data_IF_009658013954
#
_entry.id   IF_009658013954
#
_cell.length_a   1.000
_cell.length_b   1.000
_cell.length_c   1.000
_cell.angle_alpha   90.00
_cell.angle_beta   90.00
_cell.angle_gamma   90.00
#
_symmetry.space_group_name_H-M   'P 1'
#
loop_
_entity.id
_entity.type
_entity.pdbx_description
1 polymer ?
#
# COMPACT_ATOMS: atom_id res chain seq x y z
N UNK A 1 -14.77 -16.59 24.30
CA UNK A 1 -14.04 -17.41 24.22
C UNK A 1 -13.88 -18.21 25.82
N UNK A 2 -14.16 -19.10 26.38
CA UNK A 2 -14.08 -19.47 27.71
C UNK A 2 -12.52 -19.91 27.95
N UNK A 3 -12.08 -19.97 28.63
CA UNK A 3 -10.48 -20.61 29.40
C UNK A 3 -10.72 -21.38 30.29
N UNK A 4 -9.90 -22.37 30.48
CA UNK A 4 -10.35 -23.28 32.16
C UNK A 4 -9.54 -23.10 33.01
N UNK A 5 -10.52 -22.37 34.33
CA UNK A 5 -9.77 -22.92 35.65
C UNK A 5 -9.88 -24.10 35.99
N UNK A 6 -8.26 -23.49 36.89
CA UNK A 6 -7.81 -25.37 37.40
C UNK A 6 -8.32 -25.66 38.19
N UNK A 7 -8.76 -26.65 38.83
CA UNK A 7 -9.65 -26.89 39.22
C UNK A 7 -8.81 -27.03 40.67
N UNK A 8 -8.80 -26.54 42.18
CA UNK A 8 -8.94 -27.55 43.19
C UNK A 8 -10.16 -27.05 43.77
N UNK A 9 -11.40 -27.84 43.80
CA UNK A 9 -12.20 -28.51 44.48
C UNK A 9 -13.01 -27.24 45.11
N UNK A 10 -14.23 -26.89 44.59
CA UNK A 10 -15.64 -26.45 45.87
C UNK A 10 -16.48 -26.68 44.27
N UNK A 11 -17.32 -27.66 45.02
CA UNK A 11 -18.84 -28.39 43.79
C UNK A 11 -19.67 -27.12 44.23
N UNK A 12 -20.14 -26.39 42.84
CA UNK A 12 -21.70 -25.86 42.89
C UNK A 12 -21.34 -25.97 41.16
N UNK A 13 -22.24 -26.57 40.19
CA UNK A 13 -23.13 -26.17 39.00
C UNK A 13 -22.50 -25.39 38.29
N UNK A 14 -21.71 -26.21 37.15
CA UNK A 14 -21.37 -24.76 35.52
C UNK A 14 -20.81 -25.29 34.94
N UNK A 15 -21.31 -25.89 33.92
CA UNK A 15 -21.17 -26.54 32.22
C UNK A 15 -19.31 -27.15 32.68
N UNK A 16 -19.91 -28.72 32.51
CA UNK A 16 -18.50 -29.41 32.24
C UNK A 16 -18.08 -29.93 30.62
N UNK A 17 -16.99 -28.93 30.23
CA UNK A 17 -16.11 -29.13 28.79
C UNK A 17 -15.77 -29.91 29.12
N UNK A 18 -15.42 -30.95 28.57
CA UNK A 18 -14.37 -32.14 28.42
C UNK A 18 -13.12 -31.40 27.71
N UNK A 19 -11.95 -32.01 28.50
CA UNK A 19 -10.99 -31.62 28.25
C UNK A 19 -10.43 -32.50 26.60
N UNK A 20 -10.47 -31.95 25.27
CA UNK A 20 -10.15 -31.93 23.92
C UNK A 20 -8.21 -32.57 24.34
N UNK A 21 -8.23 -33.31 25.08
CA UNK A 21 -6.38 -33.82 24.49
C UNK A 21 -5.11 -33.73 26.17
N UNK A 22 -4.56 -34.81 26.42
CA UNK A 22 -3.93 -34.93 27.54
C UNK A 22 -2.31 -34.22 27.37
N UNK A 23 -2.32 -32.80 26.24
CA UNK A 23 -1.42 -32.70 26.25
C UNK A 23 -1.71 -31.26 27.46
N UNK A 24 -0.67 -30.77 28.55
CA UNK A 24 -0.44 -29.73 29.36
C UNK A 24 -0.77 -28.27 28.56
N UNK A 25 -1.87 -27.78 28.11
CA UNK A 25 -2.16 -27.10 27.52
C UNK A 25 -1.22 -25.53 28.19
N UNK A 26 -0.93 -24.69 27.92
CA UNK A 26 -0.53 -23.72 28.24
C UNK A 26 -1.61 -22.75 28.68
N UNK A 27 -1.62 -21.79 29.16
CA UNK A 27 -2.86 -20.88 30.03
C UNK A 27 -2.42 -19.60 28.98
N UNK A 28 -4.04 -19.04 28.91
CA UNK A 28 -4.38 -18.05 28.20
C UNK A 28 -3.43 -16.60 28.69
N UNK A 29 -3.04 -16.41 29.70
CA UNK A 29 -2.16 -15.40 30.66
C UNK A 29 -0.82 -15.97 30.27
N UNK A 30 -0.18 -16.92 30.52
CA UNK A 30 1.09 -17.50 29.59
C UNK A 30 1.03 -17.14 28.07
N UNK A 31 0.34 -17.81 27.61
CA UNK A 31 0.25 -17.56 26.19
C UNK A 31 0.89 -15.99 25.56
N UNK A 32 -0.21 -15.14 26.12
CA UNK A 32 -0.43 -13.65 25.91
C UNK A 32 1.04 -13.05 26.78
N UNK A 33 1.61 -13.76 27.23
CA UNK A 33 2.53 -12.74 28.58
C UNK A 33 1.76 -11.72 29.34
N UNK A 34 0.91 -12.15 29.60
CA UNK A 34 -0.12 -10.91 30.29
C UNK A 34 0.54 -10.26 31.75
N UNK A 35 1.07 -10.80 32.03
CA UNK A 35 2.40 -10.28 32.98
C UNK A 35 2.67 -9.00 32.29
N UNK A 36 3.39 -9.35 31.46
CA UNK A 36 4.65 -8.44 30.66
C UNK A 36 3.71 -6.98 30.41
N UNK A 37 2.24 -7.73 29.50
CA UNK A 37 1.73 -6.61 28.95
C UNK A 37 0.72 -5.79 30.08
N UNK A 38 0.30 -6.18 30.89
CA UNK A 38 -0.67 -5.73 31.76
C UNK A 38 -0.16 -4.91 33.13
N UNK A 39 1.37 -5.22 33.27
CA UNK A 39 2.08 -4.52 34.04
C UNK A 39 3.00 -3.74 33.47
N UNK A 40 2.58 -3.03 31.85
CA UNK A 40 3.36 -1.72 31.72
C UNK A 40 3.10 -0.37 31.44
N UNK A 41 2.32 -0.34 32.67
CA UNK A 41 1.10 1.11 32.38
C UNK A 41 1.92 1.73 33.69
N UNK A 42 2.97 2.63 33.27
CA UNK A 42 3.55 3.15 34.76
C UNK A 42 3.20 5.01 34.42
N UNK A 43 2.72 5.42 35.42
CA UNK A 43 1.50 6.97 35.47
C UNK A 43 2.64 7.88 36.16
N UNK A 44 3.84 8.86 35.57
CA UNK A 44 4.13 9.56 36.07
C UNK A 44 4.29 10.29 37.13
N UNK A 45 2.55 11.06 36.48
CA UNK A 45 1.95 12.19 37.51
C UNK A 45 1.67 10.98 39.06
N UNK A 46 1.65 9.55 38.87
CA UNK A 46 1.23 8.99 40.41
C UNK A 46 2.21 8.87 41.02
N UNK A 47 3.45 8.53 40.24
CA UNK A 47 4.72 8.69 41.01
C UNK A 47 4.86 10.26 41.77
N UNK A 48 4.15 11.08 40.96
CA UNK A 48 4.74 12.42 41.77
C UNK A 48 3.91 13.19 42.77
N UNK A 49 2.84 11.79 43.16
CA UNK A 49 1.75 12.59 44.23
C UNK A 49 0.75 12.92 43.79
N UNK A 50 0.29 13.41 42.22
CA UNK A 50 -0.63 14.29 41.64
C UNK A 50 -1.60 13.33 40.45
N UNK A 51 -2.03 12.49 41.09
CA UNK A 51 -2.17 11.46 39.66
C UNK A 51 -3.31 11.87 38.92
N UNK A 52 -3.23 12.05 37.36
CA UNK A 52 -4.12 12.78 36.30
C UNK A 52 -4.77 11.00 35.77
N UNK A 53 -5.83 11.11 35.82
CA UNK A 53 -6.46 9.75 35.42
C UNK A 53 -6.28 9.40 33.60
N UNK A 54 -6.41 10.79 33.00
CA UNK A 54 -6.57 10.38 31.86
C UNK A 54 -4.65 10.31 31.33
N UNK A 55 -4.13 10.09 31.79
CA UNK A 55 -2.45 10.04 31.78
C UNK A 55 -2.78 7.95 31.46
N UNK A 56 -3.46 7.45 32.39
CA UNK A 56 -3.70 6.14 31.44
C UNK A 56 -4.39 5.62 30.49
N UNK A 57 -5.25 6.84 29.97
CA UNK A 57 -5.91 6.81 28.82
C UNK A 57 -4.65 7.10 27.57
N UNK A 58 -3.85 8.07 27.83
CA UNK A 58 -2.88 8.50 27.28
C UNK A 58 -1.51 6.83 27.10
N UNK A 59 -1.06 6.19 27.77
CA UNK A 59 -0.39 5.49 27.80
C UNK A 59 -0.57 3.75 27.26
N UNK A 60 -2.07 3.77 27.74
CA UNK A 60 -2.72 2.44 26.88
C UNK A 60 -2.85 2.79 25.22
N UNK A 61 -3.34 3.89 25.33
CA UNK A 61 -3.65 4.62 23.85
C UNK A 61 -2.24 4.38 22.70
N UNK A 62 -1.11 4.82 23.38
CA UNK A 62 0.38 4.86 22.87
C UNK A 62 0.64 3.12 22.93
N UNK A 63 0.73 2.57 23.90
CA UNK A 63 0.86 1.23 23.56
C UNK A 63 0.28 0.22 22.64
N UNK A 64 -1.09 0.39 22.82
CA UNK A 64 -1.81 -0.43 21.64
C UNK A 64 -1.45 0.03 19.88
N UNK A 65 -1.51 1.31 19.75
CA UNK A 65 -0.59 1.74 18.59
C UNK A 65 0.45 1.07 17.89
N UNK A 66 1.62 1.03 19.20
CA UNK A 66 2.68 0.29 19.28
C UNK A 66 2.53 -1.03 18.58
N UNK A 67 1.91 -1.75 19.47
CA UNK A 67 1.53 -2.96 18.69
C UNK A 67 1.09 -3.43 17.98
N UNK A 68 0.34 -2.57 17.26
CA UNK A 68 -0.53 -2.89 16.12
C UNK A 68 0.84 -2.46 14.79
N UNK A 69 1.86 -1.24 15.28
CA UNK A 69 2.95 -1.14 14.78
C UNK A 69 3.51 -2.05 14.57
N UNK A 70 4.06 -2.77 15.45
CA UNK A 70 4.72 -4.36 15.56
C UNK A 70 4.31 -4.77 14.60
N UNK A 71 2.62 -5.47 14.38
CA UNK A 71 1.82 -6.36 13.51
C UNK A 71 1.78 -5.60 11.88
N UNK A 72 2.30 -5.11 11.73
CA UNK A 72 2.01 -4.05 10.76
C UNK A 72 3.35 -4.37 9.87
N UNK A 73 4.55 -4.19 11.05
CA UNK A 73 6.43 -4.69 10.37
C UNK A 73 6.54 -5.68 10.22
N UNK A 74 5.95 -6.81 10.75
CA UNK A 74 5.70 -8.66 10.62
C UNK A 74 5.15 -8.68 9.39
N UNK A 75 4.03 -7.87 9.02
CA UNK A 75 3.25 -8.03 7.75
C UNK A 75 3.87 -7.92 6.49
N UNK A 76 4.46 -6.42 6.54
CA UNK A 76 5.57 -5.52 5.65
C UNK A 76 6.86 -6.13 5.30
N UNK A 77 7.50 -6.72 6.34
CA UNK A 77 8.43 -7.82 6.09
C UNK A 77 8.43 -9.38 5.89
N UNK A 78 7.46 -9.47 6.22
CA UNK A 78 7.01 -11.08 5.31
C UNK A 78 6.35 -11.06 3.93
N UNK A 79 5.56 -9.61 3.76
CA UNK A 79 5.62 -9.05 1.96
C UNK A 79 6.69 -8.66 1.65
N UNK A 80 7.89 -8.14 2.08
CA UNK A 80 8.98 -7.71 1.57
C UNK A 80 9.54 -9.40 0.91
N UNK A 81 10.03 -10.26 1.98
CA UNK A 81 10.54 -11.31 1.78
C UNK A 81 9.97 -12.05 0.63
N UNK A 82 8.72 -12.27 0.58
CA UNK A 82 7.63 -12.94 -0.95
C UNK A 82 8.11 -12.18 -1.97
N UNK A 83 8.63 -11.38 -2.19
CA UNK A 83 8.63 -10.44 -3.22
C UNK A 83 10.25 -10.52 -3.90
N UNK A 84 10.93 -10.57 -2.82
CA UNK A 84 12.20 -10.36 -2.92
C UNK A 84 12.89 -11.68 -3.55
N UNK A 85 12.24 -12.54 -4.91
CA UNK A 85 12.80 -13.81 -5.27
C UNK A 85 12.60 -12.90 -6.73
N UNK A 86 13.17 -13.61 -7.25
CA UNK A 86 14.32 -13.75 -8.59
C UNK A 86 12.41 -13.78 -9.88
N UNK A 87 11.31 -15.33 -9.06
CA UNK A 87 10.48 -15.38 -9.79
C UNK A 87 9.11 -15.65 -8.94
N UNK A 88 8.30 -14.52 -9.08
CA UNK A 88 7.05 -14.69 -8.46
C UNK A 88 6.22 -15.68 -8.52
N UNK A 89 5.98 -16.61 -7.74
CA UNK A 89 4.80 -17.69 -8.40
C UNK A 89 2.99 -17.36 -8.05
N UNK A 90 1.89 -17.24 -8.90
CA UNK A 90 1.03 -16.54 -8.93
C UNK A 90 0.20 -17.16 -7.41
N UNK A 91 0.53 -18.03 -7.07
CA UNK A 91 0.43 -18.91 -5.72
C UNK A 91 0.46 -17.90 -4.50
N UNK A 92 2.17 -17.17 -4.37
CA UNK A 92 2.53 -16.19 -3.61
C UNK A 92 1.82 -14.81 -3.30
N UNK A 93 1.05 -14.20 -4.76
CA UNK A 93 0.71 -13.38 -5.18
C UNK A 93 -0.76 -13.16 -4.03
N UNK A 94 -1.77 -14.26 -3.71
CA UNK A 94 -2.74 -14.11 -3.01
C UNK A 94 -2.36 -13.82 -1.78
N UNK A 95 -1.34 -14.29 -1.19
CA UNK A 95 -0.96 -14.42 0.23
C UNK A 95 -0.39 -13.31 0.73
N UNK A 96 0.07 -12.08 -0.05
CA UNK A 96 0.39 -11.18 -0.29
C UNK A 96 -0.37 -9.76 0.00
N UNK A 97 -1.28 -10.15 -1.08
CA UNK A 97 -2.59 -9.65 -1.31
C UNK A 97 -3.39 -9.63 0.46
N UNK A 98 -3.60 -11.13 0.88
CA UNK A 98 -4.46 -11.24 1.98
C UNK A 98 -3.51 -9.95 3.41
N UNK A 99 -2.04 -9.64 3.05
CA UNK A 99 -1.27 -9.42 3.87
C UNK A 99 -1.39 -8.03 4.08
N UNK A 100 -1.49 -7.44 2.36
CA UNK A 100 -1.57 -5.92 2.39
C UNK A 100 -3.03 -5.54 3.17
N UNK A 101 -3.91 -6.78 2.35
CA UNK A 101 -5.28 -6.07 3.19
C UNK A 101 -5.65 -6.25 4.70
N UNK A 102 -5.08 -7.17 4.95
CA UNK A 102 -4.68 -7.01 6.64
C UNK A 102 -4.24 -5.75 7.55
N UNK A 103 -2.73 -5.53 6.49
CA UNK A 103 -2.53 -3.72 7.20
C UNK A 103 -3.38 -2.85 6.71
N UNK A 104 -4.23 -3.20 5.32
CA UNK A 104 -4.81 -1.93 5.28
C UNK A 104 -6.08 -2.00 6.45
N UNK A 105 -6.51 -2.92 6.99
CA UNK A 105 -7.40 -2.81 7.78
C UNK A 105 -7.26 -2.33 9.26
N UNK A 106 -5.67 -2.99 9.43
CA UNK A 106 -5.23 -2.49 11.08
C UNK A 106 -5.19 -0.69 11.06
N UNK A 107 -4.66 -0.57 10.11
CA UNK A 107 -4.71 1.09 9.50
C UNK A 107 -5.98 1.98 9.60
N UNK A 108 -6.88 1.45 9.18
CA UNK A 108 -8.41 1.64 9.19
C UNK A 108 -8.54 1.46 11.03
N UNK A 109 -8.64 0.69 11.50
CA UNK A 109 -8.49 0.70 13.15
C UNK A 109 -7.59 1.60 14.09
N UNK A 110 -6.34 1.96 13.17
CA UNK A 110 -5.51 3.03 13.82
C UNK A 110 -5.99 4.61 13.66
N UNK A 111 -6.18 5.15 12.49
CA UNK A 111 -6.84 6.45 12.08
C UNK A 111 -8.47 6.50 12.88
N UNK A 112 -9.24 5.64 13.03
CA UNK A 112 -10.36 5.97 14.04
C UNK A 112 -10.07 5.84 15.48
N UNK A 113 -9.12 4.93 16.24
CA UNK A 113 -8.61 5.02 17.58
C UNK A 113 -8.05 6.36 18.09
N UNK A 114 -7.99 7.45 17.11
CA UNK A 114 -7.60 8.29 17.83
C UNK A 114 -8.69 9.43 18.26
N UNK A 115 -9.92 8.87 17.79
CA UNK A 115 -10.92 9.33 18.34
C UNK A 115 -11.45 8.91 19.96
N UNK A 116 -10.55 8.07 20.57
CA UNK A 116 -10.72 7.29 22.16
C UNK A 116 -9.94 8.46 22.55
N UNK A 117 -8.48 8.96 22.08
CA UNK A 117 -7.95 9.82 22.75
C UNK A 117 -8.30 11.41 22.57
N UNK A 118 -9.24 11.67 21.79
CA UNK A 118 -9.96 13.07 21.80
C UNK A 118 -11.20 12.94 22.90
N UNK A 119 -11.45 11.91 23.65
CA UNK A 119 -11.88 12.07 24.64
C UNK A 119 -11.49 12.68 26.02
N UNK A 120 -10.59 12.91 25.95
CA UNK A 120 -9.18 13.84 26.72
C UNK A 120 -9.85 15.18 27.13
N UNK A 121 -9.82 15.70 28.02
CA UNK A 121 -9.61 16.98 27.41
C UNK A 121 -8.73 17.70 27.53
N UNK A 122 -8.26 19.22 26.88
CA UNK A 122 -6.81 19.57 26.79
C UNK A 122 -6.43 20.65 28.04
N UNK A 123 -7.36 20.10 29.64
CA UNK A 123 -7.67 20.47 30.60
C UNK A 123 -6.44 19.85 31.30
N UNK A 124 -7.51 18.75 31.30
CA UNK A 124 -6.49 17.08 31.67
C UNK A 124 -5.31 16.75 31.23
N UNK A 125 -5.17 17.26 29.71
CA UNK A 125 -3.70 16.73 29.17
C UNK A 125 -2.97 17.75 29.41
N UNK A 126 -3.13 19.22 29.95
CA UNK A 126 -2.25 20.14 30.13
C UNK A 126 -1.33 19.56 31.73
N UNK A 127 -2.50 19.03 32.57
CA UNK A 127 -2.13 18.48 33.99
C UNK A 127 -1.10 17.25 34.45
N UNK A 128 -0.73 16.79 32.86
CA UNK A 128 0.34 15.37 33.19
C UNK A 128 1.23 15.88 31.81
N UNK A 129 1.22 17.01 31.08
CA UNK A 129 1.93 17.32 30.00
C UNK A 129 3.41 17.39 30.43
N UNK A 130 3.69 18.27 31.30
CA UNK A 130 5.34 18.36 31.32
C UNK A 130 5.95 17.18 32.56
N UNK A 131 5.44 16.32 32.55
CA UNK A 131 6.53 14.55 32.74
C UNK A 131 6.59 14.19 31.82
N UNK A 132 5.83 14.70 30.52
CA UNK A 132 6.21 14.11 28.92
C UNK A 132 7.75 14.58 28.66
N UNK A 133 7.93 15.55 28.75
CA UNK A 133 9.32 16.31 28.62
C UNK A 133 10.48 15.54 28.54
N UNK A 134 11.45 15.31 27.99
CA UNK A 134 11.69 15.60 26.73
C UNK A 134 10.83 14.43 25.23
N UNK A 135 9.90 13.49 26.00
CA UNK A 135 9.94 12.45 25.40
C UNK A 135 8.55 12.83 23.95
N UNK A 136 8.59 12.42 22.99
CA UNK A 136 8.00 12.85 21.92
C UNK A 136 7.65 11.17 20.94
N UNK A 137 6.68 11.27 20.66
CA UNK A 137 6.28 10.54 19.05
C UNK A 137 7.42 10.45 18.00
N UNK A 138 7.99 11.53 17.99
CA UNK A 138 9.15 11.34 17.28
C UNK A 138 10.08 10.45 17.80
N UNK A 139 10.29 9.79 18.93
CA UNK A 139 10.80 8.70 19.39
C UNK A 139 10.46 7.39 18.89
N UNK A 140 9.45 7.45 18.54
CA UNK A 140 8.27 5.80 17.86
C UNK A 140 9.57 5.68 16.96
N UNK A 141 10.03 4.42 17.09
CA UNK A 141 11.15 3.34 16.27
C UNK A 141 10.08 2.91 15.44
N UNK A 142 9.53 2.11 15.73
CA UNK A 142 9.05 1.42 14.55
C UNK A 142 7.99 2.07 13.95
N UNK A 143 7.17 3.48 13.81
CA UNK A 143 6.91 4.46 13.21
C UNK A 143 8.35 4.33 12.02
N UNK A 144 9.47 4.96 12.42
CA UNK A 144 10.24 5.56 11.39
C UNK A 144 10.71 3.97 10.81
N UNK A 145 10.75 2.85 11.51
CA UNK A 145 11.12 1.53 10.66
C UNK A 145 10.05 1.26 9.88
N UNK A 146 8.56 1.43 9.76
CA UNK A 146 7.38 1.49 8.56
C UNK A 146 7.79 2.10 7.95
N UNK A 147 8.02 3.83 7.94
CA UNK A 147 7.87 4.60 6.99
C UNK A 147 9.51 4.48 6.19
N UNK A 148 10.70 3.51 6.56
CA UNK A 148 11.82 2.87 5.73
C UNK A 148 11.65 1.61 4.99
N UNK A 149 10.52 1.10 5.74
CA UNK A 149 10.71 -0.47 5.10
C UNK A 149 9.69 0.19 4.20
N UNK A 150 8.76 0.98 3.93
CA UNK A 150 7.58 0.99 2.67
C UNK A 150 8.26 1.66 1.60
N UNK A 151 9.43 2.54 2.07
CA UNK A 151 10.47 3.28 0.78
C UNK A 151 10.54 5.00 0.76
N UNK A 152 10.32 5.30 2.46
CA UNK A 152 10.17 7.08 2.16
C UNK A 152 11.71 7.21 2.38
N UNK A 153 11.99 8.26 1.47
CA UNK A 153 13.62 8.12 1.38
C UNK A 153 13.75 9.71 1.84
N UNK A 154 14.76 9.88 2.51
CA UNK A 154 15.08 10.13 3.63
C UNK A 154 15.50 12.03 3.03
N UNK A 155 15.57 12.11 2.25
CA UNK A 155 15.84 13.55 1.12
C UNK A 155 14.30 14.29 0.94
N UNK A 156 13.31 13.02 0.98
CA UNK A 156 11.78 13.56 0.84
C UNK A 156 11.39 13.92 2.11
N UNK A 157 11.62 13.86 3.53
CA UNK A 157 11.46 14.29 4.72
C UNK A 157 11.94 15.58 4.60
N UNK A 158 10.75 16.07 5.35
CA UNK A 158 11.15 17.72 6.18
C UNK A 158 12.29 17.87 6.33
N UNK A 159 12.70 19.35 6.75
CA UNK A 159 14.23 19.31 7.26
C UNK A 159 14.16 19.64 8.75
N UNK A 160 13.18 19.73 9.85
CA UNK A 160 13.08 19.25 10.74
C UNK A 160 13.28 17.49 11.13
N UNK A 161 12.65 16.88 10.22
CA UNK A 161 13.22 15.56 10.33
C UNK A 161 13.82 15.00 9.38
N UNK A 162 14.70 15.58 8.78
CA UNK A 162 15.83 14.96 7.55
C UNK A 162 16.87 14.08 8.94
N UNK A 163 16.91 14.63 10.38
CA UNK A 163 18.14 14.22 11.06
C UNK A 163 17.33 13.10 11.67
N UNK A 164 16.17 12.91 11.26
CA UNK A 164 15.47 12.00 13.04
C UNK A 164 16.03 10.72 13.55
N UNK A 165 17.03 10.25 12.77
CA UNK A 165 18.15 9.15 13.80
C UNK A 165 18.82 10.04 14.68
N UNK A 166 18.96 10.96 15.12
CA UNK A 166 20.15 12.36 15.79
C UNK A 166 18.68 11.59 17.32
N UNK A 167 17.56 11.78 17.07
CA UNK A 167 16.79 11.27 18.47
C UNK A 167 16.78 9.93 19.24
N UNK A 168 17.39 9.05 17.91
CA UNK A 168 17.51 7.60 19.00
C UNK A 168 19.67 7.67 19.23
N UNK A 169 20.16 8.41 19.12
CA UNK A 169 21.28 8.20 18.90
C UNK A 169 22.38 7.70 20.87
N UNK A 170 21.10 7.72 21.89
CA UNK A 170 21.78 7.15 22.93
C UNK A 170 21.34 5.46 22.67
N UNK A 171 20.86 5.23 22.14
CA UNK A 171 20.51 3.53 21.98
C UNK A 171 21.03 2.55 20.86
N UNK A 172 21.95 2.07 21.16
CA UNK A 172 22.74 1.48 19.77
C UNK A 172 21.84 0.31 18.86
N UNK A 173 20.68 -0.30 19.37
CA UNK A 173 20.10 -1.16 18.78
C UNK A 173 18.99 -1.07 18.07
N UNK A 174 18.34 0.29 18.32
CA UNK A 174 17.19 1.22 17.53
C UNK A 174 17.75 1.84 16.33
N UNK A 175 19.35 2.09 16.66
CA UNK A 175 20.30 2.90 15.41
C UNK A 175 20.56 1.63 14.69
N UNK A 176 21.33 0.62 15.20
CA UNK A 176 21.12 -0.72 14.35
C UNK A 176 19.57 -0.98 13.35
N UNK A 177 19.33 -1.37 13.81
CA UNK A 177 17.57 -1.47 13.16
C UNK A 177 17.09 -0.13 12.09
N UNK A 178 17.30 1.04 12.63
CA UNK A 178 17.37 2.23 11.56
C UNK A 178 18.12 2.21 10.28
N UNK A 179 19.24 1.86 10.37
CA UNK A 179 20.25 1.58 9.73
C UNK A 179 19.65 0.34 8.90
N UNK A 180 19.45 -0.98 9.22
CA UNK A 180 19.29 -2.09 8.51
C UNK A 180 18.17 -1.62 7.74
N UNK A 181 16.65 -0.90 8.02
CA UNK A 181 15.75 -0.28 7.42
C UNK A 181 15.64 0.34 6.29
N UNK A 182 16.94 0.92 6.14
CA UNK A 182 17.43 2.01 5.04
C UNK A 182 18.16 1.33 4.08
N UNK A 183 18.95 0.59 4.64
CA UNK A 183 19.58 -0.49 3.16
C UNK A 183 19.12 -1.43 2.94
N UNK A 184 17.87 -2.42 3.70
CA UNK A 184 17.52 -3.48 2.97
C UNK A 184 16.22 -2.72 2.06
N UNK A 185 15.85 -3.79 0.79
CA UNK A 185 15.60 -3.14 -0.19
C UNK A 185 13.81 -3.28 0.45
N UNK A 186 13.51 -1.78 0.47
CA UNK A 186 12.18 -1.05 0.74
C UNK A 186 10.93 -1.98 -0.67
N UNK A 187 10.09 -1.80 0.17
CA UNK A 187 8.47 -2.33 -0.87
C UNK A 187 8.18 -1.92 -1.61
N UNK A 188 8.59 -0.64 -1.73
CA UNK A 188 9.12 0.34 -3.14
C UNK A 188 9.68 -0.09 -4.22
N UNK A 189 10.68 -0.99 -3.80
CA UNK A 189 12.02 -0.98 -4.74
C UNK A 189 11.56 -2.67 -4.90
N UNK A 190 11.32 -3.63 -4.55
CA UNK A 190 10.56 -4.65 -4.65
C UNK A 190 9.18 -4.38 -5.76
N UNK A 191 8.22 -3.86 -5.24
CA UNK A 191 6.67 -3.49 -6.38
C UNK A 191 7.60 -3.01 -7.46
N UNK A 192 8.92 -1.92 -7.83
CA UNK A 192 9.03 -1.46 -9.04
C UNK A 192 9.80 -2.56 -9.63
N UNK A 193 11.02 -3.24 -8.88
CA UNK A 193 11.50 -4.87 -9.42
C UNK A 193 10.42 -5.73 -10.21
N UNK A 194 9.19 -5.78 -9.41
CA UNK A 194 7.89 -6.77 -9.71
C UNK A 194 7.36 -5.96 -11.23
N UNK A 195 7.34 -5.09 -10.82
CA UNK A 195 6.25 -4.64 -12.28
C UNK A 195 7.48 -4.08 -13.52
N UNK A 196 8.25 -3.69 -13.60
CA UNK A 196 9.62 -4.09 -14.46
C UNK A 196 9.25 -5.74 -15.35
N UNK A 197 8.88 -6.35 -14.48
CA UNK A 197 8.97 -7.82 -15.29
C UNK A 197 7.43 -8.02 -15.38
N UNK A 198 6.64 -7.52 -15.60
CA UNK A 198 5.06 -7.26 -16.04
C UNK A 198 4.98 -7.89 -17.30
N UNK A 199 4.37 -8.49 -18.29
CA UNK A 199 4.60 -9.53 -19.21
C UNK A 199 3.92 -8.50 -20.13
N UNK A 200 3.85 -8.30 -21.17
CA UNK A 200 3.63 -7.52 -22.79
C UNK A 200 4.49 -6.44 -22.87
N UNK A 201 5.56 -6.17 -21.83
CA UNK A 201 6.08 -4.52 -22.08
C UNK A 201 7.25 -4.81 -23.14
N UNK A 202 7.61 -6.02 -23.64
CA UNK A 202 8.66 -6.80 -24.08
C UNK A 202 8.22 -5.58 -25.93
N UNK A 203 9.45 -5.55 -26.25
CA UNK A 203 9.31 -4.61 -27.64
C UNK A 203 9.35 -5.95 -28.49
N UNK A 204 9.84 -7.10 -28.52
CA UNK A 204 10.01 -8.06 -29.71
C UNK A 204 8.44 -8.92 -29.06
N UNK A 205 8.11 -8.80 -28.37
CA UNK A 205 6.61 -9.36 -27.80
C UNK A 205 5.27 -8.53 -27.84
N UNK A 206 4.53 -8.08 -27.06
CA UNK A 206 3.07 -7.27 -27.58
C UNK A 206 3.36 -6.04 -27.93
N UNK A 207 4.57 -5.53 -27.11
CA UNK A 207 4.77 -4.52 -27.41
C UNK A 207 4.02 -3.26 -26.80
N UNK A 208 3.47 -3.17 -25.80
CA UNK A 208 2.43 -2.11 -24.99
C UNK A 208 2.77 -1.48 -25.27
N UNK A 209 4.02 -0.50 -25.02
CA UNK A 209 4.48 0.73 -24.61
C UNK A 209 4.11 1.69 -26.27
N UNK A 210 4.87 0.74 -27.12
CA UNK A 210 5.11 1.27 -28.42
C UNK A 210 3.59 1.61 -29.32
N UNK A 211 2.45 0.45 -28.60
CA UNK A 211 1.44 0.43 -29.03
C UNK A 211 -0.05 1.52 -28.69
N UNK A 212 0.74 1.69 -27.17
CA UNK A 212 -0.21 2.98 -26.47
C UNK A 212 0.60 4.18 -26.68
N UNK A 213 1.36 4.19 -27.20
CA UNK A 213 2.26 5.98 -27.54
C UNK A 213 1.50 5.89 -29.21
N UNK A 214 1.39 4.91 -29.78
CA UNK A 214 0.43 5.01 -31.07
C UNK A 214 -1.03 5.66 -31.15
N UNK A 215 -1.76 5.42 -29.99
CA UNK A 215 -2.83 5.72 -29.72
C UNK A 215 -2.80 6.85 -29.08
N UNK A 216 -2.34 7.05 -28.18
CA UNK A 216 -1.81 8.86 -27.84
C UNK A 216 -1.94 9.39 -28.86
N UNK A 217 -0.96 9.21 -29.75
CA UNK A 217 -0.59 10.19 -30.68
C UNK A 217 -1.78 10.21 -32.04
N UNK A 218 -2.72 8.70 -31.98
CA UNK A 218 -3.74 9.34 -33.08
C UNK A 218 -4.77 9.90 -32.09
N UNK A 219 -5.19 9.82 -30.92
CA UNK A 219 -5.59 10.31 -30.23
C UNK A 219 -5.78 12.08 -30.38
N UNK A 220 -4.71 12.34 -29.77
CA UNK A 220 -4.68 13.91 -29.54
C UNK A 220 -4.53 14.13 -31.21
N UNK A 221 -4.04 13.61 -32.59
CA UNK A 221 -4.26 14.03 -34.06
C UNK A 221 -5.58 14.36 -33.86
N UNK A 222 -6.30 13.87 -33.62
CA UNK A 222 -8.37 13.53 -33.98
C UNK A 222 -8.38 14.62 -33.32
N UNK A 223 -8.00 15.04 -31.93
CA UNK A 223 -8.83 16.42 -31.21
C UNK A 223 -8.31 17.37 -31.58
N UNK A 224 -7.04 17.52 -32.47
CA UNK A 224 -6.60 18.89 -33.60
C UNK A 224 -7.80 19.00 -33.84
N UNK A 225 -7.49 17.88 -34.85
CA UNK A 225 -8.56 17.98 -35.99
C UNK A 225 -9.98 18.57 -35.78
N UNK A 226 -10.45 17.55 -35.01
CA UNK A 226 -12.00 18.17 -34.53
C UNK A 226 -11.92 19.74 -33.59
N UNK A 227 -10.78 20.04 -32.69
CA UNK A 227 -10.65 21.47 -32.91
C UNK A 227 -10.58 22.64 -33.91
N UNK A 228 -10.08 22.16 -34.61
CA UNK A 228 -9.86 22.88 -35.75
C UNK A 228 -11.31 23.24 -36.38
N UNK A 229 -12.44 22.10 -36.37
CA UNK A 229 -13.57 22.19 -37.37
C UNK A 229 -13.84 23.24 -36.40
N UNK A 230 -14.26 23.20 -35.42
CA UNK A 230 -14.99 23.98 -34.18
C UNK A 230 -15.46 25.12 -34.80
N UNK A 231 -17.07 25.58 -35.14
CA UNK A 231 -17.11 27.44 -35.82
C UNK A 231 -16.71 28.40 -34.40
N UNK A 232 -16.54 27.94 -33.43
CA UNK A 232 -16.77 29.32 -32.18
C UNK A 232 -15.57 29.63 -31.97
N UNK A 233 -14.87 30.03 -31.93
CA UNK A 233 -13.03 30.98 -32.30
C UNK A 233 -12.62 30.60 -30.56
N UNK A 234 -13.80 30.80 -29.58
CA UNK A 234 -13.03 31.27 -28.03
C UNK A 234 -13.15 29.35 -27.92
N UNK A 235 -13.93 28.39 -28.20
CA UNK A 235 -14.24 27.13 -27.77
C UNK A 235 -13.11 26.30 -28.90
N UNK A 236 -12.90 26.95 -29.96
CA UNK A 236 -11.55 26.25 -30.57
C UNK A 236 -10.46 26.43 -29.95
N UNK A 237 -10.00 27.70 -29.63
CA UNK A 237 -8.63 28.13 -28.85
C UNK A 237 -8.43 27.19 -27.33
N UNK A 238 -9.79 26.96 -26.84
CA UNK A 238 -9.45 26.62 -25.86
C UNK A 238 -9.42 24.93 -25.72
N UNK A 239 -9.92 24.19 -26.88
CA UNK A 239 -9.88 22.84 -27.16
C UNK A 239 -8.41 22.91 -27.70
N UNK A 240 -7.56 23.66 -28.67
CA UNK A 240 -6.54 23.40 -29.20
C UNK A 240 -5.71 23.66 -27.66
N UNK A 241 -5.59 24.85 -26.56
CA UNK A 241 -4.99 24.42 -25.68
C UNK A 241 -4.99 23.15 -24.87
N UNK A 242 -6.42 22.50 -24.12
CA UNK A 242 -6.41 21.23 -24.06
C UNK A 242 -5.51 20.25 -24.86
N UNK A 243 -5.70 20.10 -25.69
CA UNK A 243 -4.70 19.25 -26.72
C UNK A 243 -3.23 19.35 -26.40
N UNK A 244 -2.81 20.45 -26.88
CA UNK A 244 -1.12 20.90 -26.55
C UNK A 244 -0.64 20.08 -24.70
N UNK A 245 -2.05 21.12 -23.72
CA UNK A 245 -1.28 20.52 -22.27
C UNK A 245 -1.47 18.91 -22.10
N UNK A 246 -2.82 18.17 -23.36
CA UNK A 246 -2.66 17.00 -23.45
C UNK A 246 -1.11 16.15 -24.01
N UNK A 247 -0.75 16.89 -24.62
CA UNK A 247 0.41 15.99 -25.47
C UNK A 247 1.73 16.27 -24.70
N UNK A 248 1.89 17.39 -23.61
CA UNK A 248 2.84 17.67 -22.73
C UNK A 248 2.83 16.68 -21.59
N UNK A 249 1.38 16.62 -21.13
CA UNK A 249 1.53 15.51 -19.94
C UNK A 249 1.86 14.01 -20.89
N UNK A 250 1.63 13.67 -21.63
CA UNK A 250 1.57 12.53 -22.12
C UNK A 250 3.56 12.37 -22.48
N UNK A 251 4.15 13.19 -23.15
CA UNK A 251 5.36 13.76 -23.26
C UNK A 251 6.09 13.28 -22.02
N UNK A 252 5.64 13.78 -21.23
CA UNK A 252 6.45 13.55 -19.92
C UNK A 252 6.32 11.93 -19.37
N UNK A 253 5.49 11.24 -20.01
CA UNK A 253 6.09 9.76 -19.85
C UNK A 253 6.72 9.08 -20.91
N UNK A 254 6.51 9.64 -22.26
CA UNK A 254 7.28 8.52 -23.70
C UNK A 254 8.63 9.63 -23.45
N UNK A 255 9.11 10.20 -22.65
CA UNK A 255 10.26 10.41 -22.89
C UNK A 255 11.19 10.25 -21.92
N UNK A 256 11.89 9.22 -21.55
CA UNK A 256 12.47 8.78 -20.51
C UNK A 256 13.55 9.65 -19.88
N UNK A 257 14.05 10.85 -20.50
CA UNK A 257 14.68 12.02 -19.40
C UNK A 257 14.09 12.78 -18.90
N UNK A 258 12.82 13.25 -19.47
CA UNK A 258 11.71 13.48 -18.54
C UNK A 258 11.24 13.22 -17.63
N UNK A 259 10.79 11.83 -17.91
CA UNK A 259 10.99 10.94 -16.49
C UNK A 259 11.91 10.83 -15.31
N UNK A 260 12.94 10.82 -15.60
CA UNK A 260 14.05 10.45 -14.98
C UNK A 260 14.43 12.25 -14.16
N UNK A 261 14.41 13.32 -15.00
CA UNK A 261 14.45 14.25 -14.66
C UNK A 261 13.48 14.77 -13.44
N UNK A 262 11.82 14.40 -13.74
CA UNK A 262 10.62 14.28 -12.01
C UNK A 262 11.52 13.51 -11.21
N UNK A 263 11.67 12.14 -11.78
CA UNK A 263 11.99 10.97 -10.58
C UNK A 263 13.54 11.88 -9.33
N UNK A 264 14.33 12.55 -10.36
CA UNK A 264 15.65 13.22 -9.65
C UNK A 264 14.69 14.31 -8.56
N UNK A 265 13.92 15.29 -9.17
CA UNK A 265 13.12 16.35 -8.31
C UNK A 265 12.34 15.67 -7.06
N UNK A 266 11.98 14.04 -7.15
CA UNK A 266 11.21 13.71 -6.27
C UNK A 266 9.99 13.81 -6.71
N UNK A 267 9.12 14.08 -7.76
CA UNK A 267 7.90 14.46 -8.45
C UNK A 267 7.58 12.93 -8.74
N UNK A 268 8.28 11.88 -8.80
CA UNK A 268 7.82 10.46 -9.30
C UNK A 268 9.21 9.18 -8.42
N UNK A 269 8.71 8.36 -8.15
CA UNK A 269 9.27 7.38 -7.34
C UNK A 269 10.11 6.49 -8.22
N UNK A 270 8.84 5.58 -8.78
CA UNK A 270 8.85 4.25 -10.20
C UNK A 270 9.91 4.53 -10.84
N UNK A 271 10.66 3.81 -11.54
CA UNK A 271 11.86 3.73 -12.37
C UNK A 271 10.53 3.73 -13.63
N UNK A 272 11.00 4.45 -14.68
CA UNK A 272 10.56 4.43 -16.24
C UNK A 272 9.49 3.29 -16.68
N UNK A 273 10.87 1.69 -16.45
CA UNK A 273 9.72 0.68 -17.06
C UNK A 273 9.04 0.35 -15.74
N UNK A 274 9.12 0.55 -14.92
CA UNK A 274 7.87 0.07 -13.81
C UNK A 274 6.52 0.88 -14.12
N UNK A 275 6.71 2.61 -14.45
CA UNK A 275 5.65 2.98 -14.30
C UNK A 275 4.96 2.52 -16.10
N UNK A 276 5.61 2.22 -16.86
CA UNK A 276 4.90 1.02 -17.93
C UNK A 276 3.68 0.02 -17.08
N UNK A 277 4.40 -0.74 -16.84
CA UNK A 277 4.18 -2.21 -16.28
C UNK A 277 2.49 -1.46 -15.51
N UNK A 278 2.83 -0.73 -14.51
CA UNK A 278 1.88 -0.02 -13.65
C UNK A 278 0.65 0.23 -14.70
N UNK A 279 1.16 1.08 -15.56
CA UNK A 279 -0.33 1.57 -16.47
C UNK A 279 -0.89 0.21 -17.25
N UNK A 280 0.13 -0.84 -17.83
CA UNK A 280 -0.50 -1.78 -18.50
C UNK A 280 -0.94 -2.68 -17.17
N UNK A 281 -1.39 -3.18 -15.87
CA UNK A 281 -2.04 -3.41 -15.58
C UNK A 281 -3.18 -3.33 -15.38
N UNK A 282 -3.08 -1.48 -14.80
CA UNK A 282 -4.44 -0.59 -14.94
C UNK A 282 -5.31 -0.73 -15.78
N UNK A 283 -4.41 -0.93 -17.51
CA UNK A 283 -5.42 -0.66 -18.73
C UNK A 283 -6.40 -2.35 -18.84
N UNK A 284 -5.60 -3.55 -18.15
CA UNK A 284 -5.83 -4.66 -18.34
C UNK A 284 -6.30 -5.14 -17.22
N UNK A 285 -6.49 -4.74 -16.03
CA UNK A 285 -7.44 -5.35 -14.93
C UNK A 285 -8.43 -5.93 -15.02
N UNK A 286 -9.21 -6.40 -16.21
CA UNK A 286 -10.04 -7.24 -16.36
C UNK A 286 -9.52 -8.61 -17.00
N UNK A 287 -8.48 -8.82 -17.33
CA UNK A 287 -7.85 -10.05 -17.53
C UNK A 287 -7.44 -10.67 -16.12
N UNK A 288 -7.72 -11.90 -16.41
CA UNK A 288 -7.36 -12.83 -15.01
C UNK A 288 -6.19 -12.89 -14.05
N UNK A 289 -4.81 -13.07 -15.13
CA UNK A 289 -3.49 -12.56 -14.24
C UNK A 289 -3.02 -11.48 -14.33
N UNK A 290 -4.00 -9.93 -14.37
CA UNK A 290 -4.09 -8.99 -13.82
C UNK A 290 -4.86 -8.63 -12.84
N UNK A 291 -5.89 -9.22 -12.78
CA UNK A 291 -7.18 -8.61 -11.74
C UNK A 291 -6.36 -8.95 -10.60
N UNK A 292 -5.29 -10.09 -9.87
CA UNK A 292 -4.42 -9.77 -8.67
C UNK A 292 -3.41 -8.65 -8.73
N UNK A 293 -2.54 -8.53 -9.20
CA UNK A 293 -1.76 -7.44 -9.47
C UNK A 293 -2.56 -6.05 -9.60
N UNK A 294 -3.82 -5.52 -10.10
CA UNK A 294 -4.21 -4.45 -9.86
C UNK A 294 -5.20 -4.42 -8.36
N UNK A 295 -5.67 -5.32 -7.62
CA UNK A 295 -5.79 -5.31 -6.59
C UNK A 295 -4.19 -5.10 -5.06
N UNK A 296 -3.51 -5.16 -5.87
CA UNK A 296 -2.06 -5.36 -4.93
C UNK A 296 -1.70 -3.72 -5.17
N UNK A 297 -1.78 -3.76 -6.00
CA UNK A 297 -2.01 -1.85 -6.83
C UNK A 297 -2.68 -0.35 -5.67
N UNK A 298 -4.39 -1.47 -5.93
CA UNK A 298 -5.14 -0.53 -5.39
C UNK A 298 -4.45 -0.71 -3.26
N UNK A 299 -4.65 -2.16 -2.98
CA UNK A 299 -4.10 -1.93 -1.62
C UNK A 299 -2.68 -1.16 -1.30
N UNK A 300 -1.96 -0.62 -2.12
CA UNK A 300 -0.57 0.38 -1.78
C UNK A 300 -0.87 1.43 -1.77
N UNK A 301 -2.37 1.83 -2.76
CA UNK A 301 -2.65 3.83 -2.23
C UNK A 301 -3.31 3.10 -1.65
N UNK A 302 -4.21 2.40 -1.50
CA UNK A 302 -4.85 2.27 0.06
C UNK A 302 -4.32 2.70 1.77
N UNK A 303 -2.86 1.82 1.42
CA UNK A 303 -2.10 2.14 2.54
C UNK A 303 -1.43 3.24 3.05
N UNK A 304 -0.78 3.62 1.85
CA UNK A 304 -0.67 5.52 1.69
C UNK A 304 -1.62 6.88 1.95
N UNK A 305 -2.78 6.35 1.44
CA UNK A 305 -4.28 6.82 2.20
C UNK A 305 -4.54 7.12 3.62
N UNK A 306 -4.26 5.93 3.93
CA UNK A 306 -4.38 5.42 5.68
C UNK A 306 -3.46 6.28 6.26
N UNK A 307 -2.35 5.83 6.07
CA UNK A 307 -1.22 6.98 6.44
C UNK A 307 -1.41 8.21 6.72
N UNK A 308 -1.94 8.46 5.78
CA UNK A 308 -1.93 10.23 5.09
C UNK A 308 -3.20 10.64 6.42
N UNK A 309 -4.33 10.02 6.32
CA UNK A 309 -5.53 9.65 7.21
C UNK A 309 -4.87 9.58 8.73
N UNK A 310 -4.39 9.25 8.77
CA UNK A 310 -3.73 9.08 10.30
C UNK A 310 -3.04 10.06 11.00
N UNK A 311 -2.10 10.75 9.59
CA UNK A 311 -1.45 11.82 10.39
C UNK A 311 -2.57 13.04 10.12
N UNK A 312 -2.93 13.28 9.40
CA UNK A 312 -4.16 14.17 9.37
C UNK A 312 -5.16 14.34 10.32
N UNK A 313 -5.94 13.17 11.50
CA UNK A 313 -6.22 12.95 12.69
C UNK A 313 -5.54 13.49 13.93
N UNK A 314 -4.29 13.17 13.21
CA UNK A 314 -3.15 12.98 14.47
C UNK A 314 -2.89 14.97 14.46
N UNK A 315 -2.47 15.78 13.19
CA UNK A 315 -2.64 16.83 13.23
C UNK A 315 -4.05 17.12 14.07
N UNK A 316 -5.24 17.54 13.86
CA UNK A 316 -6.22 17.61 14.22
C UNK A 316 -6.41 17.60 15.33
N UNK A 317 -6.32 16.38 15.74
CA UNK A 317 -5.99 15.86 17.24
C UNK A 317 -4.64 16.96 18.36
N UNK A 318 -3.87 17.19 17.67
CA UNK A 318 -2.86 17.76 18.54
C UNK A 318 -3.07 19.46 18.45
N UNK A 319 -3.94 19.51 17.33
CA UNK A 319 -4.21 21.47 16.94
C UNK A 319 -5.55 21.68 18.59
N UNK A 320 -6.54 20.46 18.73
CA UNK A 320 -7.24 20.28 19.87
C UNK A 320 -6.70 20.63 21.17
N UNK A 321 -5.47 19.58 21.25
CA UNK A 321 -4.80 19.34 22.57
C UNK A 321 -3.92 20.86 22.88
N UNK A 322 -3.00 21.14 21.84
CA UNK A 322 -2.13 22.15 22.60
C UNK A 322 -2.04 23.90 21.16
N UNK A 323 -3.54 23.26 20.44
CA UNK A 323 -3.26 24.40 19.81
C UNK A 323 -2.31 24.63 18.69
N UNK A 324 -1.95 26.07 18.04
CA UNK A 324 -1.14 26.26 16.97
C UNK A 324 0.17 26.31 16.75
N UNK A 325 0.53 27.74 18.36
CA UNK A 325 1.60 28.43 18.90
C UNK A 325 2.43 27.64 19.86
N UNK A 326 2.14 26.51 20.57
CA UNK A 326 2.78 25.96 21.31
C UNK A 326 3.73 24.77 20.91
N UNK A 327 4.93 25.21 21.17
CA UNK A 327 5.89 23.71 20.73
C UNK A 327 5.34 22.56 21.18
N UNK A 328 5.77 21.79 20.57
CA UNK A 328 5.68 20.18 20.63
C UNK A 328 6.73 19.75 21.95
N UNK A 329 6.32 18.46 23.04
CA UNK A 329 7.60 18.66 23.89
C UNK A 329 8.92 18.20 23.28
N UNK A 330 8.55 17.50 22.00
CA UNK A 330 10.19 16.89 21.21
C UNK A 330 10.66 17.99 20.96
N UNK A 331 10.77 19.83 21.02
CA UNK A 331 10.85 20.53 20.19
C UNK A 331 10.82 21.31 18.68
N UNK A 332 9.78 20.17 18.41
CA UNK A 332 9.12 21.00 16.98
C UNK A 332 8.59 21.96 17.31
N UNK A 333 7.91 22.46 16.18
CA UNK A 333 7.09 23.55 16.25
C UNK A 333 5.62 23.36 16.12
N UNK A 334 5.64 21.67 16.45
CA UNK A 334 4.14 21.24 17.21
C UNK A 334 3.47 21.00 15.77
N UNK A 335 2.02 21.93 15.94
CA UNK A 335 1.20 21.91 14.49
C UNK A 335 1.39 22.10 13.37
N UNK A 336 2.71 22.88 13.22
CA UNK A 336 3.69 22.97 11.89
C UNK A 336 3.91 22.03 11.16
N UNK A 337 4.89 21.76 12.09
CA UNK A 337 5.72 20.46 11.73
C UNK A 337 4.67 19.45 10.86
N UNK A 338 3.75 19.13 12.03
CA UNK A 338 2.75 18.06 11.54
C UNK A 338 2.08 17.92 10.45
N UNK A 339 1.47 19.48 10.33
CA UNK A 339 0.61 19.22 9.19
C UNK A 339 1.57 19.97 7.86
N UNK A 340 3.47 20.00 8.20
CA UNK A 340 3.73 19.89 7.20
C UNK A 340 4.47 18.64 6.39
N UNK A 341 3.80 17.08 7.23
CA UNK A 341 4.18 16.04 6.84
C UNK A 341 2.80 15.44 5.65
N UNK A 342 1.62 15.95 5.68
CA UNK A 342 0.28 15.82 4.90
C UNK A 342 1.04 16.07 3.62
N UNK A 343 1.95 16.55 3.02
CA UNK A 343 2.04 16.28 1.55
C UNK A 343 2.71 15.42 1.15
N UNK A 344 2.33 15.20 -0.39
CA UNK A 344 2.54 13.70 -1.08
C UNK A 344 4.19 14.41 -1.23
N UNK A 345 5.44 14.69 -0.59
CA UNK A 345 6.71 14.07 0.15
C UNK A 345 6.46 12.86 0.74
N UNK A 346 5.60 12.41 1.29
CA UNK A 346 5.48 11.55 2.68
C UNK A 346 4.73 9.98 1.52
N UNK A 347 3.95 10.09 0.69
CA UNK A 347 3.13 9.58 -0.14
C UNK A 347 4.41 8.65 -0.41
N UNK A 348 4.78 7.19 -0.27
CA UNK A 348 5.26 6.44 -1.29
C UNK A 348 5.08 5.78 -2.78
N UNK A 349 4.18 5.57 -2.58
CA UNK A 349 3.45 5.07 -4.05
C UNK A 349 2.66 6.24 -4.85
N UNK A 350 3.12 7.77 -4.57
CA UNK A 350 2.77 8.59 -5.52
C UNK A 350 2.53 8.47 -6.69
N UNK A 351 2.91 7.95 -7.54
CA UNK A 351 2.85 7.38 -9.07
C UNK A 351 1.62 6.87 -9.45
N UNK A 352 1.67 5.78 -8.40
CA UNK A 352 0.32 4.64 -8.56
C UNK A 352 -1.39 5.87 -8.67
N UNK A 353 -1.40 6.78 -7.76
CA UNK A 353 -2.07 7.61 -7.73
C UNK A 353 -2.33 8.76 -9.19
N UNK A 354 -0.94 8.88 -9.77
CA UNK A 354 -1.00 10.31 -10.74
C UNK A 354 -1.34 9.21 -12.34
N UNK A 355 -1.68 7.81 -12.19
CA UNK A 355 -1.56 6.75 -13.43
C UNK A 355 -2.89 7.57 -13.95
N UNK A 356 -4.36 7.98 -13.14
CA UNK A 356 -5.05 8.18 -14.05
C UNK A 356 -5.05 9.74 -14.53
N UNK A 357 -4.24 10.06 -14.48
CA UNK A 357 -3.56 11.54 -15.42
C UNK A 357 -3.70 10.70 -16.76
N UNK A 358 -3.10 9.63 -17.08
CA UNK A 358 -2.69 9.01 -18.41
C UNK A 358 -3.69 7.80 -19.07
N UNK A 359 -5.01 7.42 -18.31
CA UNK A 359 -5.91 7.06 -19.08
C UNK A 359 -6.34 7.17 -19.97
N UNK A 360 -6.56 6.29 -21.12
CA UNK A 360 -6.94 6.54 -22.11
C UNK A 360 -8.85 5.75 -22.14
N UNK A 361 -9.99 6.58 -23.11
CA UNK A 361 -11.14 5.95 -23.45
C UNK A 361 -10.81 4.63 -23.85
N UNK A 362 -11.79 3.84 -23.57
CA UNK A 362 -11.91 2.29 -23.72
C UNK A 362 -11.63 1.74 -24.93
N UNK A 363 -12.23 2.62 -25.75
CA UNK A 363 -12.19 2.16 -27.41
C UNK A 363 -10.90 2.33 -28.01
N UNK A 364 -9.95 3.16 -27.29
CA UNK A 364 -8.61 3.43 -28.32
C UNK A 364 -7.14 2.62 -27.20
N UNK A 365 -7.46 1.75 -26.14
CA UNK A 365 -6.72 0.91 -25.27
C UNK A 365 -6.33 -0.26 -26.39
N UNK A 366 -5.03 -0.30 -26.56
CA UNK A 366 -5.06 -1.51 -27.69
C UNK A 366 -5.28 -3.23 -27.05
N UNK A 367 -5.70 -3.27 -28.06
CA UNK A 367 -6.56 -4.76 -28.16
C UNK A 367 -4.99 -5.62 -27.99
N UNK A 368 -5.57 -6.61 -26.90
CA UNK A 368 -4.54 -7.93 -26.69
C UNK A 368 -4.79 -9.18 -27.82
N UNK A 369 -3.64 -9.21 -28.46
CA UNK A 369 -3.22 -10.34 -29.49
C UNK A 369 -3.74 -11.42 -28.34
N UNK A 370 -3.83 -12.51 -29.87
CA UNK A 370 -4.60 -13.75 -29.52
C UNK A 370 -3.30 -14.48 -28.22
N UNK A 371 -2.30 -14.12 -28.51
CA UNK A 371 -1.02 -14.84 -27.54
C UNK A 371 -0.99 -14.11 -26.48
N UNK A 372 -1.29 -12.40 -26.60
CA UNK A 372 -1.47 -11.85 -24.86
C UNK A 372 -2.25 -12.29 -24.38
N UNK A 373 -3.52 -12.64 -25.11
CA UNK A 373 -4.87 -12.87 -24.41
C UNK A 373 -4.85 -14.35 -23.82
N UNK A 374 -4.57 -15.28 -24.30
CA UNK A 374 -4.03 -16.64 -24.18
C UNK A 374 -3.31 -16.79 -22.89
N UNK A 375 -1.94 -15.67 -22.94
CA UNK A 375 -1.11 -15.54 -21.76
C UNK A 375 -1.64 -15.20 -20.76
N UNK A 376 -2.32 -14.14 -20.45
CA UNK A 376 -3.45 -13.22 -19.68
C UNK A 376 -4.41 -13.81 -19.35
N UNK A 377 -4.96 -15.54 -19.55
CA UNK A 377 -6.34 -16.01 -19.48
C UNK A 377 -5.82 -17.18 -18.50
N UNK A 378 -6.78 -18.08 -18.01
CA UNK A 378 -6.52 -19.00 -17.05
C UNK A 378 -8.00 -19.46 -18.02
N UNK A 379 -7.69 -20.37 -19.09
CA UNK A 379 -8.21 -20.85 -19.45
C UNK A 379 -8.63 -22.19 -18.79
N UNK A 380 -10.01 -22.58 -19.19
CA UNK A 380 -10.41 -23.73 -18.15
C UNK A 380 -11.28 -24.12 -18.95
N UNK A 381 -11.49 -25.82 -19.72
CA UNK A 381 -12.33 -26.88 -20.50
C UNK A 381 -11.23 -26.57 -21.49
N UNK A 382 -11.44 -27.56 -22.52
CA UNK A 382 -11.04 -27.66 -23.93
C UNK A 382 -12.03 -26.90 -24.84
N UNK A 383 -11.41 -25.87 -25.49
CA UNK A 383 -12.40 -25.42 -26.79
C UNK A 383 -11.61 -25.82 -28.03
N UNK A 384 -11.42 -27.15 -27.69
CA UNK A 384 -11.56 -27.97 -29.21
C UNK A 384 -13.18 -28.51 -29.52
N UNK A 385 -14.17 -27.90 -29.64
CA UNK A 385 -15.04 -28.09 -30.74
C UNK A 385 -15.66 -26.55 -31.23
N UNK A 386 -15.23 -26.07 -32.25
CA UNK A 386 -15.70 -25.18 -33.32
C UNK A 386 -14.66 -24.92 -34.22
N UNK A 387 -14.12 -25.78 -35.30
CA UNK A 387 -13.67 -24.90 -36.45
C UNK A 387 -13.15 -25.88 -37.23
N UNK A 388 -13.28 -26.23 -38.50
CA UNK A 388 -13.26 -27.21 -39.87
C UNK A 388 -13.32 -28.59 -39.44
N UNK A 389 -14.30 -29.04 -39.56
CA UNK A 389 -14.60 -30.50 -40.86
C UNK A 389 -13.88 -30.04 -42.12
N UNK A 390 -12.32 -30.77 -41.72
CA UNK A 390 -11.57 -31.07 -43.40
C UNK A 390 -12.37 -31.82 -43.92
N UNK A 391 -12.71 -31.46 -45.23
CA UNK A 391 -13.25 -32.80 -46.47
C UNK A 391 -11.41 -33.18 -46.62
N UNK A 392 -11.34 -34.45 -46.27
CA UNK A 392 -10.58 -35.12 -46.83
C UNK A 392 -11.18 -36.34 -47.35
N UNK A 393 -11.26 -36.66 -49.25
CA UNK A 393 -11.86 -37.29 -49.71
C UNK A 393 -11.43 -38.66 -49.22
N UNK A 394 -11.94 -39.41 -49.39
CA UNK A 394 -11.54 -41.01 -49.41
C UNK A 394 -12.80 -41.30 -50.69
N UNK A 395 -12.23 -41.49 -51.89
CA UNK A 395 -12.84 -42.53 -52.78
C UNK A 395 -11.81 -43.32 -52.98
N UNK A 396 -12.36 -44.10 -52.32
CA UNK A 396 -11.98 -45.67 -53.17
C UNK A 396 -12.60 -46.44 -53.01
N UNK A 397 -13.77 -47.29 -53.97
CA UNK A 397 -14.38 -48.63 -54.79
C UNK A 397 -14.42 -49.85 -53.77
N UNK A 398 -14.89 -50.36 -54.25
CA UNK A 398 -15.62 -51.84 -53.82
C UNK A 398 -16.56 -51.54 -52.80
N UNK A 399 -18.32 -51.38 -53.22
CA UNK A 399 -18.70 -52.36 -53.45
C UNK A 399 -20.26 -52.76 -54.47
N UNK A 400 -19.87 -53.01 -55.71
CA UNK A 400 -21.34 -53.69 -56.58
C UNK A 400 -20.68 -55.65 -56.63
N UNK A 401 -21.66 -55.97 -55.98
CA UNK A 401 -21.98 -57.30 -56.39
C UNK A 401 -23.49 -57.09 -56.02
N UNK A 402 -24.57 -57.70 -56.75
CA UNK A 402 -25.54 -58.29 -56.53
C UNK A 402 -25.81 -59.47 -56.12
N UNK A 403 -27.44 -59.65 -55.19
CA UNK A 403 -28.10 -61.09 -55.29
C UNK A 403 -28.29 -61.76 -54.09
N UNK A 404 -29.70 -61.56 -54.02
CA UNK A 404 -30.01 -63.04 -53.14
C UNK A 404 -29.34 -64.16 -52.35
N UNK A 405 -30.47 -64.26 -51.27
CA UNK A 405 -31.49 -64.97 -51.34
C UNK A 405 -32.26 -64.17 -49.82
#
# INVERSE_FOLDING_TARGET
>A
MACPMRSAIDESSGQDGSCLGNEAGMLYGEYLMLDKLLNAQRMLSAESSKPVHDEHLFIITHQAYELWFKQIIFEVDSVRSLLDVEGLDESHTMEILKRLNRIVLILKLLVDQVMILETMTPLDFMDFRHYLRPASGFQSLQFRLLENKMGLKQALRVKYNQNYQTVFGDDPEAMESLVKSEEEPALLALIERWLERTPGLNTHGFNFWGKFQAAVNKMIKEDIEEAMKEPNEEVRRHRLKDAENRSEIYRSIFDPAVHDALRARGERRLSHRALQGAIMITFYRDEPRFSQPHQLLTLLMDMDSLITKWRYNHVIMVQRMIGSQQLGTGGSSGYQYLRSTLSDRYKVFLDLFNLSTFLLPRSLIPPLDEGMKRDLNLTWGDNKENGKSEQNGLNDSVSKLNLNE
#
